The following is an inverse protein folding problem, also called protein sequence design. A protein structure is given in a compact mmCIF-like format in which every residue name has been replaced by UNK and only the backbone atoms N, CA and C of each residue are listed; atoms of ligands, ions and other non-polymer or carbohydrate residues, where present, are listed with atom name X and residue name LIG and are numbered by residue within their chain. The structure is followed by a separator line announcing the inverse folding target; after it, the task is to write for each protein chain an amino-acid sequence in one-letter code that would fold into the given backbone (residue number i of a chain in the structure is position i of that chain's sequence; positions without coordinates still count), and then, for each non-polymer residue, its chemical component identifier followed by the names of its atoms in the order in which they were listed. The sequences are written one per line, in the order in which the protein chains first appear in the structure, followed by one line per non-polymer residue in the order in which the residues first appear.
data_IF_907317278773
#
_entry.id   IF_907317278773
#
_cell.length_a   1.000
_cell.length_b   1.000
_cell.length_c   1.000
_cell.angle_alpha   90.00
_cell.angle_beta   90.00
_cell.angle_gamma   90.00
#
_symmetry.space_group_name_H-M   'P 1'
#
loop_
_entity.id
_entity.type
_entity.pdbx_description
1 polymer ?
#
# COMPACT_ATOMS: atom_id res chain seq x y z
N UNK A 1 -52.55 -10.78 -21.91
CA UNK A 1 -50.78 -10.99 -22.18
C UNK A 1 -49.82 -9.95 -22.25
N UNK A 2 -48.64 -9.37 -21.63
CA UNK A 2 -47.58 -8.56 -21.82
C UNK A 2 -47.33 -8.61 -20.18
N UNK A 3 -47.04 -9.38 -19.43
CA UNK A 3 -46.00 -9.40 -18.50
C UNK A 3 -45.08 -10.14 -18.61
N UNK A 4 -43.80 -9.97 -18.92
CA UNK A 4 -43.00 -11.25 -19.42
C UNK A 4 -41.20 -10.39 -19.50
N UNK A 5 -41.60 -9.19 -19.79
CA UNK A 5 -40.24 -8.77 -19.88
C UNK A 5 -39.20 -7.88 -18.51
N UNK A 6 -39.84 -7.75 -17.35
CA UNK A 6 -39.09 -7.22 -16.15
C UNK A 6 -38.67 -8.01 -15.01
N UNK A 7 -38.98 -9.59 -14.99
CA UNK A 7 -38.27 -10.09 -14.26
C UNK A 7 -37.04 -10.90 -14.44
N UNK A 8 -37.00 -10.61 -15.85
CA UNK A 8 -35.61 -11.45 -15.92
C UNK A 8 -34.22 -10.47 -16.07
N UNK A 9 -34.19 -8.73 -15.69
CA UNK A 9 -32.96 -8.10 -14.63
C UNK A 9 -32.95 -8.57 -13.17
N UNK A 10 -33.74 -8.95 -12.70
CA UNK A 10 -33.41 -9.06 -11.33
C UNK A 10 -32.71 -10.16 -11.17
N UNK A 11 -32.76 -10.90 -11.73
CA UNK A 11 -31.92 -12.64 -11.47
C UNK A 11 -30.08 -12.26 -12.11
N UNK A 12 -30.05 -11.52 -12.66
CA UNK A 12 -28.47 -11.06 -13.59
C UNK A 12 -27.93 -10.40 -12.02
N UNK A 13 -28.89 -9.06 -11.86
CA UNK A 13 -27.69 -8.65 -10.82
C UNK A 13 -27.38 -8.63 -9.40
N UNK A 14 -28.37 -10.69 -9.14
CA UNK A 14 -27.81 -11.01 -7.68
C UNK A 14 -26.25 -12.18 -8.11
N UNK A 15 -26.43 -12.34 -9.28
CA UNK A 15 -25.14 -13.26 -9.11
C UNK A 15 -23.74 -12.38 -9.72
N UNK A 16 -23.86 -11.28 -9.24
CA UNK A 16 -22.13 -10.14 -9.75
C UNK A 16 -21.89 -9.84 -8.13
N UNK A 17 -22.43 -9.83 -7.32
CA UNK A 17 -22.16 -9.00 -6.15
C UNK A 17 -22.00 -10.56 -5.00
N UNK A 18 -21.29 -11.77 -5.68
CA UNK A 18 -20.46 -12.66 -4.51
C UNK A 18 -19.34 -12.72 -5.38
N UNK A 19 -18.82 -11.32 -5.46
CA UNK A 19 -17.18 -11.18 -5.95
C UNK A 19 -16.15 -11.61 -4.39
N UNK A 20 -16.25 -12.64 -4.53
CA UNK A 20 -15.65 -13.36 -3.09
C UNK A 20 -14.58 -12.30 -2.51
N UNK A 21 -14.58 -11.51 -1.72
CA UNK A 21 -13.72 -11.06 -0.84
C UNK A 21 -12.98 -12.54 -0.03
N UNK A 22 -11.82 -12.76 -0.78
CA UNK A 22 -11.01 -14.01 -0.73
C UNK A 22 -9.84 -12.96 0.10
N UNK A 23 -10.49 -13.21 1.48
CA UNK A 23 -9.21 -12.97 2.26
C UNK A 23 -8.45 -14.03 2.42
N UNK A 24 -7.66 -13.71 1.58
CA UNK A 24 -6.10 -14.11 1.44
C UNK A 24 -5.30 -13.59 2.76
N UNK A 25 -5.71 -14.17 3.76
CA UNK A 25 -4.16 -14.19 5.23
C UNK A 25 -3.50 -14.82 4.60
N UNK A 26 -2.77 -13.82 4.15
CA UNK A 26 -1.38 -14.23 3.39
C UNK A 26 -0.72 -15.07 4.37
N UNK A 27 -0.44 -16.16 3.89
CA UNK A 27 0.65 -17.11 4.88
C UNK A 27 2.07 -16.44 5.16
N UNK A 28 2.35 -16.62 5.61
CA UNK A 28 3.81 -16.22 6.71
C UNK A 28 4.92 -16.23 5.14
N UNK A 29 4.94 -17.06 4.56
CA UNK A 29 5.74 -17.12 3.26
C UNK A 29 5.22 -16.60 1.97
N UNK A 30 4.20 -15.80 1.58
CA UNK A 30 3.68 -14.93 0.74
C UNK A 30 4.17 -13.66 0.57
N UNK A 31 4.62 -13.40 -0.98
CA UNK A 31 5.29 -12.43 -1.24
C UNK A 31 4.55 -11.54 -1.21
N UNK A 32 4.40 -10.39 -0.31
CA UNK A 32 3.55 -9.37 -0.36
C UNK A 32 3.66 -8.18 -1.22
N UNK A 33 2.72 -7.43 -1.72
CA UNK A 33 3.32 -6.57 -2.73
C UNK A 33 4.31 -5.97 -1.94
N UNK A 34 4.86 -5.11 -3.46
CA UNK A 34 5.82 -4.17 -2.71
C UNK A 34 5.50 -2.99 -3.80
N UNK A 35 6.02 -1.75 -3.39
CA UNK A 35 5.85 -0.94 -4.27
C UNK A 35 7.00 -0.03 -4.03
N UNK A 36 7.67 0.59 -4.80
CA UNK A 36 8.85 1.99 -4.96
C UNK A 36 7.84 3.15 -5.15
N UNK A 37 8.22 3.99 -4.57
CA UNK A 37 7.85 5.86 -4.90
C UNK A 37 8.49 6.33 -3.91
N UNK A 38 7.70 7.68 -4.11
CA UNK A 38 8.20 8.89 -3.34
C UNK A 38 6.73 9.47 -2.33
N UNK A 39 7.18 9.65 -1.40
CA UNK A 39 5.95 10.23 -0.11
C UNK A 39 5.90 11.82 -0.47
N UNK A 40 5.07 11.87 -0.59
CA UNK A 40 3.82 12.73 -1.44
C UNK A 40 3.03 13.83 -0.19
N UNK A 41 2.52 13.14 0.67
CA UNK A 41 2.18 13.51 1.96
C UNK A 41 1.85 12.62 2.88
N UNK A 42 2.08 13.16 4.22
CA UNK A 42 2.12 11.91 5.34
C UNK A 42 1.15 13.21 6.57
N UNK A 43 -0.27 11.81 6.87
CA UNK A 43 -1.18 12.54 7.96
C UNK A 43 -1.33 11.71 8.59
N UNK A 44 -0.72 12.42 9.92
CA UNK A 44 -0.23 11.56 11.19
C UNK A 44 -1.50 11.82 11.96
N UNK A 45 -2.37 12.46 12.06
CA UNK A 45 -4.08 12.39 12.72
C UNK A 45 -4.42 10.80 12.01
N UNK A 46 -4.49 11.14 10.82
CA UNK A 46 -5.21 9.72 10.30
C UNK A 46 -4.69 8.80 10.01
N UNK A 47 -3.18 8.42 10.28
CA UNK A 47 -2.13 7.76 10.40
C UNK A 47 -2.32 7.06 8.81
N UNK A 48 -2.11 7.90 7.88
CA UNK A 48 -1.76 7.79 6.48
C UNK A 48 -0.83 8.31 5.96
N UNK A 49 -0.30 7.28 4.83
CA UNK A 49 0.92 8.11 4.32
C UNK A 49 0.30 7.96 2.41
N UNK A 50 0.57 9.26 1.80
CA UNK A 50 0.48 9.50 -0.05
C UNK A 50 1.50 8.96 -0.68
N UNK A 51 1.74 7.97 -1.49
CA UNK A 51 3.17 7.62 -2.19
C UNK A 51 2.65 7.62 -3.07
N UNK A 52 3.38 8.41 -4.20
CA UNK A 52 3.84 8.51 -5.72
C UNK A 52 4.80 7.34 -6.09
N UNK A 53 4.17 6.60 -7.21
CA UNK A 53 4.97 5.52 -7.84
C UNK A 53 5.34 6.17 -8.86
N UNK A 54 6.52 5.47 -9.68
CA UNK A 54 7.46 5.69 -10.93
C UNK A 54 6.43 5.41 -11.52
N UNK A 55 4.98 5.40 -11.94
CA UNK A 55 4.19 5.09 -12.95
C UNK A 55 3.42 6.42 -12.66
N UNK A 56 3.91 7.42 -12.01
CA UNK A 56 3.06 8.28 -11.82
C UNK A 56 1.39 8.42 -10.70
N UNK A 57 1.43 7.44 -10.48
CA UNK A 57 0.24 6.68 -9.79
C UNK A 57 0.27 7.14 -8.02
N UNK A 58 -0.59 8.28 -7.26
CA UNK A 58 -0.37 8.12 -6.57
C UNK A 58 -1.95 6.75 -5.51
N UNK A 59 -0.82 6.55 -4.19
CA UNK A 59 -1.55 5.19 -3.65
C UNK A 59 -1.69 6.06 -1.96
N UNK A 60 -2.69 6.04 -1.50
CA UNK A 60 -3.09 6.31 0.06
C UNK A 60 -2.59 4.43 0.56
N UNK A 61 -2.00 4.63 1.79
CA UNK A 61 -1.50 3.69 2.89
C UNK A 61 -1.91 3.84 4.16
N UNK A 62 -2.58 3.32 4.27
CA UNK A 62 -2.86 3.13 6.13
C UNK A 62 -1.67 2.68 6.41
N UNK A 63 -1.57 3.01 8.13
CA UNK A 63 -0.43 2.76 8.70
C UNK A 63 -1.36 2.16 10.35
N UNK A 64 -0.56 1.27 10.68
CA UNK A 64 -1.28 0.95 11.83
C UNK A 64 -0.20 0.67 12.96
N UNK A 65 -0.56 0.05 14.08
CA UNK A 65 0.57 0.09 15.21
C UNK A 65 1.51 -0.98 14.83
N UNK A 66 1.04 -1.86 13.62
CA UNK A 66 1.89 -3.25 13.58
C UNK A 66 2.61 -3.09 12.48
N UNK A 67 2.67 -1.85 11.74
CA UNK A 67 3.28 -1.68 10.13
C UNK A 67 4.90 -1.54 11.39
N UNK A 68 5.67 -1.62 10.31
CA UNK A 68 6.94 -1.61 11.03
C UNK A 68 7.65 -0.07 9.88
N UNK A 69 8.04 0.64 10.56
CA UNK A 69 8.80 1.73 9.93
C UNK A 69 10.34 1.87 9.53
N UNK A 70 11.33 1.66 8.50
CA UNK A 70 12.28 1.57 8.91
C UNK A 70 13.21 2.76 8.23
N UNK A 71 13.82 3.40 8.46
CA UNK A 71 14.73 4.18 7.89
C UNK A 71 16.25 3.97 7.55
N UNK A 72 16.66 3.53 6.25
CA UNK A 72 17.96 3.06 5.94
C UNK A 72 19.02 4.62 5.27
N UNK A 73 19.76 4.65 5.76
CA UNK A 73 21.19 5.43 5.35
C UNK A 73 21.77 4.53 4.03
N UNK A 74 22.44 5.00 2.77
CA UNK A 74 22.87 4.12 1.80
C UNK A 74 24.26 5.19 1.74
N UNK A 75 24.10 5.98 2.98
CA UNK A 75 25.99 7.23 3.28
C UNK A 75 26.93 6.00 3.58
N UNK A 76 27.97 7.05 3.57
CA UNK A 76 29.53 6.66 4.85
C UNK A 76 29.09 5.79 5.64
N UNK A 77 28.13 6.61 6.46
CA UNK A 77 27.04 5.71 7.66
C UNK A 77 26.19 4.86 6.99
N UNK A 78 26.61 4.11 7.14
CA UNK A 78 25.08 2.71 6.86
C UNK A 78 24.54 2.25 8.30
N UNK A 79 23.37 3.15 8.76
CA UNK A 79 22.76 2.44 9.55
C UNK A 79 21.28 2.29 9.32
N UNK A 80 20.55 1.22 10.34
CA UNK A 80 19.56 0.84 10.01
C UNK A 80 18.93 1.53 11.77
N UNK A 81 17.67 2.13 11.58
CA UNK A 81 16.87 2.20 12.91
C UNK A 81 15.20 2.35 12.59
N UNK A 82 14.97 1.96 13.51
CA UNK A 82 13.20 1.99 13.69
C UNK A 82 12.82 3.71 13.84
N UNK A 83 11.52 3.49 13.32
CA UNK A 83 10.81 5.07 13.11
C UNK A 83 9.56 5.18 13.00
N UNK A 84 9.14 6.27 12.98
CA UNK A 84 7.59 6.81 13.41
C UNK A 84 6.87 7.05 11.84
N UNK A 85 5.74 7.58 11.43
CA UNK A 85 4.84 7.49 10.53
C UNK A 85 5.62 8.99 10.88
N UNK A 86 5.64 10.16 11.53
CA UNK A 86 6.26 11.47 12.32
C UNK A 86 7.51 11.43 11.56
N UNK A 87 8.25 10.60 11.27
CA UNK A 87 9.75 10.52 10.73
C UNK A 87 9.63 10.45 9.02
N UNK A 88 8.34 10.44 8.43
CA UNK A 88 8.58 10.31 7.19
C UNK A 88 8.43 11.67 6.86
N UNK A 89 8.82 12.61 5.81
CA UNK A 89 8.43 13.50 4.99
C UNK A 89 8.14 13.49 3.58
N UNK A 90 7.63 14.55 2.85
CA UNK A 90 6.84 14.52 1.62
C UNK A 90 8.65 14.91 1.13
N UNK A 91 9.16 14.35 -0.53
CA UNK A 91 9.88 13.92 -1.52
C UNK A 91 11.16 12.95 -0.89
N UNK A 92 10.68 11.82 0.05
CA UNK A 92 11.26 10.71 0.56
C UNK A 92 11.08 10.11 -0.32
N UNK A 93 12.58 8.77 -0.71
CA UNK A 93 11.33 7.48 -1.91
C UNK A 93 11.51 6.92 -0.43
N UNK A 94 10.77 5.58 -0.59
CA UNK A 94 10.02 4.61 0.40
C UNK A 94 9.96 3.28 -0.32
N UNK A 95 10.12 2.40 0.13
CA UNK A 95 9.35 1.30 -0.36
C UNK A 95 8.80 0.31 0.82
N UNK A 96 7.35 0.51 -0.07
CA UNK A 96 6.25 0.16 0.85
C UNK A 96 5.49 -1.33 0.80
N UNK A 97 5.58 -2.07 1.82
CA UNK A 97 4.97 -3.49 1.76
C UNK A 97 3.84 -3.45 2.34
N UNK A 98 2.54 -3.40 1.41
CA UNK A 98 1.34 -3.59 1.97
C UNK A 98 0.51 -4.77 1.56
N UNK A 99 -0.63 -4.90 2.74
CA UNK A 99 -1.70 -5.86 2.38
C UNK A 99 -3.11 -5.08 1.96
N UNK A 100 -4.13 -5.83 1.56
CA UNK A 100 -5.36 -4.95 0.55
C UNK A 100 -5.15 -4.71 -0.96
N UNK A 101 -6.67 -4.76 -1.37
CA UNK A 101 -7.05 -4.22 -2.89
C UNK A 101 -8.02 -3.51 -2.47
N UNK A 102 -7.68 -2.34 -3.89
CA UNK A 102 -8.72 -1.34 -4.41
C UNK A 102 -7.96 -0.15 -3.47
N UNK A 103 -9.28 0.40 -2.71
CA UNK A 103 -8.67 1.50 -2.25
C UNK A 103 -8.10 1.20 -0.69
N UNK A 104 -8.87 0.69 0.06
CA UNK A 104 -7.97 0.18 1.10
C UNK A 104 -6.89 -0.88 1.14
N UNK A 105 -5.42 -0.04 1.39
CA UNK A 105 -4.49 -0.57 1.44
C UNK A 105 -3.70 -0.37 2.90
N UNK A 106 -2.98 -1.54 3.48
CA UNK A 106 -2.62 -1.26 4.81
C UNK A 106 -1.38 -1.42 4.80
N UNK A 107 0.05 -0.52 4.90
CA UNK A 107 1.07 -0.48 5.35
C UNK A 107 1.65 -1.47 6.33
N UNK A 108 2.92 -2.69 5.66
CA UNK A 108 2.72 -3.55 6.74
C UNK A 108 4.37 -3.20 7.25
N UNK A 109 5.47 -2.83 6.31
CA UNK A 109 6.47 -2.29 6.38
C UNK A 109 6.64 -0.97 5.32
N UNK A 110 7.32 -0.05 5.66
CA UNK A 110 7.76 1.14 4.99
C UNK A 110 9.17 1.49 5.47
N UNK A 111 9.97 1.18 4.34
CA UNK A 111 11.35 1.73 4.33
C UNK A 111 11.94 2.53 3.36
N UNK A 112 11.89 3.53 4.36
CA UNK A 112 12.36 5.42 3.74
C UNK A 112 14.35 4.98 3.82
N UNK A 113 14.31 5.64 2.83
CA UNK A 113 16.13 5.89 2.38
C UNK A 113 16.28 7.07 2.52
N UNK A 114 17.50 7.56 3.25
CA UNK A 114 18.60 8.62 3.08
C UNK A 114 19.64 8.87 2.54
N UNK A 115 19.56 9.91 1.74
CA UNK A 115 20.29 10.03 0.25
C UNK A 115 20.28 9.55 -1.04
N UNK A 116 20.57 10.00 -1.89
CA UNK A 116 20.25 10.24 -3.50
C UNK A 116 19.77 8.35 -3.88
N UNK A 117 18.64 8.72 -4.56
CA UNK A 117 18.14 7.15 -5.02
C UNK A 117 18.04 5.74 -4.15
N UNK A 118 16.98 5.44 -4.21
CA UNK A 118 16.45 4.12 -3.89
C UNK A 118 16.77 3.39 -5.20
N UNK A 119 18.07 2.31 -5.15
CA UNK A 119 18.73 2.00 -6.24
C UNK A 119 17.85 0.37 -5.61
N UNK A 120 17.12 0.03 -7.15
CA UNK A 120 16.77 -1.25 -6.93
C UNK A 120 17.91 -2.30 -6.48
N UNK A 121 17.72 -3.05 -5.66
CA UNK A 121 18.79 -4.09 -5.63
C UNK A 121 18.05 -5.41 -5.76
N UNK A 122 17.29 -5.45 -6.96
CA UNK A 122 17.31 -7.36 -7.14
C UNK A 122 18.34 -8.08 -7.18
N UNK A 123 18.42 -9.03 -6.41
CA UNK A 123 19.68 -10.58 -7.04
C UNK A 123 19.40 -10.71 -7.94
#
# INVERSE_FOLDING_TARGET
MKIASQLLIVAVFWGLSISVVSTAFANDNAKWPVINGQVVAVDTEQSVVIVKNDAEQQMTFQVVPTSEITIKSKGLLKFNRNATLKDLTAGQRVLVTYYGSGELKVARDIKSFFGERAVNTSP
#
